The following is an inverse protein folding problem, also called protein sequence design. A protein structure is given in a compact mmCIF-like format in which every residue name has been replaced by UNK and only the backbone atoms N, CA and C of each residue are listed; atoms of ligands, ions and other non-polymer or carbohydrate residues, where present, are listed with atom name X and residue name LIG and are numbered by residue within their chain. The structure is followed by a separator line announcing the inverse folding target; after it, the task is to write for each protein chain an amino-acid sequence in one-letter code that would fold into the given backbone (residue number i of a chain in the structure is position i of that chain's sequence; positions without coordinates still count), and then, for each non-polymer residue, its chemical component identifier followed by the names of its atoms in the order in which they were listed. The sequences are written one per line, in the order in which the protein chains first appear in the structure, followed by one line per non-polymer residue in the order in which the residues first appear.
data_IF_856073386257
#
_entry.id   IF_856073386257
#
_cell.length_a   1.000
_cell.length_b   1.000
_cell.length_c   1.000
_cell.angle_alpha   90.00
_cell.angle_beta   90.00
_cell.angle_gamma   90.00
#
_symmetry.space_group_name_H-M   'P 1'
#
loop_
_entity.id
_entity.type
_entity.pdbx_description
1 polymer ?
#
# COMPACT_ATOMS: atom_id res chain seq x y z
N UNK A 1 13.41 -2.58 4.46
CA UNK A 1 12.32 -2.37 4.55
C UNK A 1 10.77 -2.97 4.08
N UNK A 2 10.08 -3.38 4.43
CA UNK A 2 8.53 -4.12 4.41
C UNK A 2 7.22 -2.73 3.79
N UNK A 3 6.97 -2.98 3.24
CA UNK A 3 5.38 -2.03 2.66
C UNK A 3 4.23 -2.95 2.82
N UNK A 4 3.92 -2.51 3.49
CA UNK A 4 2.34 -2.98 4.19
C UNK A 4 1.27 -2.18 3.95
N UNK A 5 0.26 -3.08 3.16
CA UNK A 5 -0.99 -2.11 3.04
C UNK A 5 -2.23 -2.80 3.03
N UNK A 6 -2.90 -1.65 3.70
CA UNK A 6 -4.53 -2.55 3.89
C UNK A 6 -5.31 -1.65 3.47
N UNK A 7 -5.96 -1.87 2.51
CA UNK A 7 -6.79 -1.71 1.78
C UNK A 7 -8.45 -2.18 1.79
N UNK A 8 -8.90 -2.38 2.64
CA UNK A 8 -10.05 -3.14 3.20
C UNK A 8 -10.36 -2.46 4.48
N UNK A 9 -9.75 -2.06 5.37
CA UNK A 9 -10.53 -1.37 6.37
C UNK A 9 -11.09 -0.32 6.27
N UNK A 10 -11.63 0.44 6.90
CA UNK A 10 -12.65 1.60 6.92
C UNK A 10 -11.55 3.04 6.88
N UNK A 11 -10.21 2.43 7.24
CA UNK A 11 -9.28 3.79 7.35
C UNK A 11 -7.94 2.95 6.36
N UNK A 12 -8.10 2.80 5.39
CA UNK A 12 -7.06 2.17 4.28
C UNK A 12 -5.63 2.89 4.29
N UNK A 13 -4.77 2.52 4.70
CA UNK A 13 -3.35 2.55 4.88
C UNK A 13 -1.99 2.09 4.36
N UNK A 14 -1.10 2.72 4.17
CA UNK A 14 0.21 2.54 3.57
C UNK A 14 1.11 2.38 4.88
N UNK A 15 1.78 1.45 5.70
CA UNK A 15 2.99 1.51 6.30
C UNK A 15 4.20 1.12 6.22
N UNK A 16 5.36 1.41 6.00
CA UNK A 16 6.41 1.30 5.94
C UNK A 16 7.30 0.72 7.44
N UNK A 17 7.63 -0.44 7.34
CA UNK A 17 7.94 -0.98 8.62
C UNK A 17 9.42 -1.57 8.43
N UNK A 18 10.33 -1.00 9.23
CA UNK A 18 11.85 -1.21 9.58
C UNK A 18 12.39 -1.60 10.90
N UNK A 19 12.95 -2.27 11.07
CA UNK A 19 13.24 -3.07 12.17
C UNK A 19 12.07 -3.47 13.39
N UNK A 20 11.23 -3.87 13.01
CA UNK A 20 9.69 -4.51 13.32
C UNK A 20 8.85 -2.94 14.04
N UNK A 21 9.40 -1.93 13.65
CA UNK A 21 8.43 -0.66 13.97
C UNK A 21 8.04 0.51 12.93
N UNK A 22 7.04 0.56 12.87
CA UNK A 22 6.03 1.30 11.83
C UNK A 22 7.19 2.83 11.38
N UNK A 23 7.54 2.97 10.67
CA UNK A 23 8.31 4.33 10.38
C UNK A 23 7.32 5.18 10.15
N UNK A 24 6.59 5.13 9.24
CA UNK A 24 5.87 5.90 8.26
C UNK A 24 4.49 5.22 7.87
N UNK A 25 3.50 6.06 8.19
CA UNK A 25 1.86 5.13 7.66
C UNK A 25 1.27 6.95 6.84
N UNK A 26 0.56 6.09 5.72
CA UNK A 26 0.31 7.39 4.93
C UNK A 26 -1.03 6.96 4.23
N UNK A 27 -2.12 7.63 5.27
CA UNK A 27 -3.98 7.27 4.06
C UNK A 27 -4.24 6.94 3.36
N UNK A 28 -4.75 6.13 2.83
CA UNK A 28 -5.41 6.36 1.13
C UNK A 28 -6.93 7.22 1.31
N UNK A 29 -6.57 8.65 1.13
CA UNK A 29 -7.69 9.55 1.64
C UNK A 29 -8.66 9.31 0.09
N UNK A 30 -9.81 8.86 0.93
CA UNK A 30 -11.03 8.73 -0.12
C UNK A 30 -11.89 10.10 0.01
N UNK A 31 -11.57 11.13 -0.65
CA UNK A 31 -12.36 12.37 -0.62
C UNK A 31 -13.42 12.70 -2.02
N UNK A 32 -14.72 13.09 -1.90
CA UNK A 32 -15.70 12.78 -2.59
C UNK A 32 -16.17 11.84 -3.45
N UNK A 33 -16.42 10.94 -2.52
CA UNK A 33 -16.52 9.09 -2.87
C UNK A 33 -16.10 8.45 -3.80
N UNK A 34 -15.06 8.95 -4.01
CA UNK A 34 -13.82 8.55 -4.92
C UNK A 34 -13.46 6.86 -4.16
N UNK A 35 -13.49 6.25 -5.45
CA UNK A 35 -13.01 5.03 -5.36
C UNK A 35 -11.46 4.62 -4.87
N UNK A 36 -11.46 3.40 -4.13
CA UNK A 36 -9.97 3.09 -3.66
C UNK A 36 -9.20 3.12 -4.93
N UNK A 37 -9.23 2.72 -5.88
CA UNK A 37 -8.55 1.97 -7.48
C UNK A 37 -7.84 3.78 -7.96
N UNK A 38 -8.93 4.73 -7.62
CA UNK A 38 -8.42 6.51 -7.64
C UNK A 38 -7.23 6.88 -6.85
N UNK A 39 -7.27 6.42 -5.49
CA UNK A 39 -6.46 6.81 -4.43
C UNK A 39 -5.25 6.07 -4.73
N UNK A 40 -5.39 5.04 -4.44
CA UNK A 40 -4.29 4.42 -3.93
C UNK A 40 -2.66 4.88 -4.84
N UNK A 41 -2.92 5.12 -6.02
CA UNK A 41 -1.42 5.02 -6.49
C UNK A 41 -0.83 6.72 -6.32
N UNK A 42 -1.93 7.39 -5.84
CA UNK A 42 -1.62 8.89 -5.63
C UNK A 42 -0.58 8.68 -3.93
N UNK A 43 -1.22 7.81 -3.06
CA UNK A 43 -0.55 7.68 -2.02
C UNK A 43 0.01 7.08 -2.20
N UNK A 44 0.38 5.98 -2.58
CA UNK A 44 2.17 5.72 -3.02
C UNK A 44 2.86 6.36 -3.37
N UNK A 45 2.71 7.08 -4.54
CA UNK A 45 3.43 8.42 -5.10
C UNK A 45 3.54 9.52 -3.68
N UNK A 46 3.15 9.90 -2.77
CA UNK A 46 3.10 10.46 -1.81
C UNK A 46 4.60 10.11 -1.30
N UNK A 47 4.56 8.52 -0.55
CA UNK A 47 5.30 8.32 0.29
C UNK A 47 6.43 7.56 -0.54
N UNK A 48 6.49 7.76 -1.95
CA UNK A 48 7.38 7.52 -2.44
C UNK A 48 8.61 8.80 -2.40
N UNK A 49 7.88 9.49 -2.43
CA UNK A 49 8.72 11.46 -2.89
C UNK A 49 8.87 11.56 -1.25
N UNK A 50 8.53 11.15 -0.26
CA UNK A 50 8.89 11.12 1.26
C UNK A 50 10.04 10.10 1.52
N UNK A 51 9.98 8.88 1.17
CA UNK A 51 10.99 7.79 2.00
C UNK A 51 11.72 6.98 0.72
N UNK A 52 11.51 7.33 -0.55
CA UNK A 52 12.64 6.22 -1.99
C UNK A 52 11.99 5.12 -1.53
N UNK A 53 10.81 4.88 -1.02
CA UNK A 53 10.96 3.37 -0.81
C UNK A 53 11.03 2.12 -2.17
N UNK A 54 10.67 2.59 -3.40
CA UNK A 54 10.77 1.57 -4.40
C UNK A 54 12.32 1.14 -4.54
N UNK A 55 13.52 1.92 -3.93
CA UNK A 55 15.19 1.49 -3.61
C UNK A 55 14.56 0.40 -2.45
N UNK A 56 13.97 0.59 -1.43
CA UNK A 56 14.57 -0.04 -0.29
C UNK A 56 13.03 -0.80 0.26
N UNK A 57 12.50 -1.46 -0.39
CA UNK A 57 11.50 -2.45 -0.12
C UNK A 57 12.06 -3.92 -0.30
N UNK A 58 12.20 -4.46 0.71
CA UNK A 58 12.65 -6.02 0.50
C UNK A 58 11.53 -6.89 0.71
N UNK A 59 9.87 -6.69 1.24
CA UNK A 59 9.00 -7.29 0.92
C UNK A 59 7.27 -6.64 0.96
N UNK A 60 6.92 -7.34 0.10
CA UNK A 60 5.15 -6.47 0.47
C UNK A 60 4.50 -7.33 1.43
N UNK A 61 3.51 -6.89 1.92
CA UNK A 61 2.47 -7.31 2.75
C UNK A 61 1.08 -6.90 2.50
N UNK A 62 0.35 -7.57 2.46
CA UNK A 62 -1.06 -6.98 1.86
C UNK A 62 -1.81 -7.74 2.95
N UNK A 63 -2.96 -7.00 3.66
CA UNK A 63 -4.31 -7.26 4.34
C UNK A 63 -5.13 -8.08 3.56
N UNK A 64 -5.08 -9.25 3.79
CA UNK A 64 -6.20 -9.87 2.82
C UNK A 64 -7.89 -10.13 3.38
N UNK A 65 -8.13 -9.63 4.13
CA UNK A 65 -9.95 -9.13 4.88
C UNK A 65 -10.11 -9.40 6.32
N UNK A 66 -10.84 -9.24 7.01
CA UNK A 66 -11.82 -9.18 6.51
C UNK A 66 -12.09 -7.99 5.50
N UNK A 67 -13.22 -7.19 4.62
CA UNK A 67 -13.58 -6.18 4.46
C UNK A 67 -14.05 -6.77 2.59
N UNK A 68 -14.12 -5.06 2.23
CA UNK A 68 -14.46 -5.58 0.97
C UNK A 68 -13.52 -5.94 -0.89
N UNK A 69 -14.62 -6.73 -0.84
CA UNK A 69 -13.83 -7.63 -2.37
C UNK A 69 -13.34 -6.67 -3.28
N UNK A 70 -13.64 -5.51 -3.53
CA UNK A 70 -13.53 -4.62 -4.45
C UNK A 70 -12.14 -3.98 -4.22
N UNK A 71 -12.01 -3.53 -2.80
CA UNK A 71 -10.87 -2.85 -2.12
C UNK A 71 -9.55 -4.06 -2.04
N UNK A 72 -9.94 -5.03 -1.95
CA UNK A 72 -9.09 -5.85 -1.70
C UNK A 72 -8.11 -6.28 -2.63
N UNK A 73 -9.02 -6.66 -4.11
CA UNK A 73 -8.58 -6.72 -5.48
C UNK A 73 -7.67 -5.51 -5.82
N UNK A 74 -8.43 -4.38 -5.83
CA UNK A 74 -7.17 -3.44 -6.17
C UNK A 74 -6.02 -3.68 -5.18
N UNK A 75 -6.35 -3.96 -4.07
CA UNK A 75 -4.82 -3.84 -3.46
C UNK A 75 -3.70 -5.02 -3.46
N UNK A 76 -4.63 -5.85 -3.92
CA UNK A 76 -3.72 -7.08 -3.81
C UNK A 76 -3.07 -6.82 -6.02
N UNK A 77 -3.66 -6.16 -6.63
CA UNK A 77 -3.36 -6.27 -7.86
C UNK A 77 -2.21 -5.20 -8.28
N UNK A 78 -2.21 -4.14 -7.02
CA UNK A 78 -1.43 -3.35 -7.06
C UNK A 78 0.01 -3.60 -6.48
N UNK A 79 -0.17 -4.48 -5.03
CA UNK A 79 1.29 -4.63 -4.90
C UNK A 79 1.77 -6.16 -5.64
N UNK A 80 0.67 -6.79 -6.27
CA UNK A 80 1.82 -7.75 -7.46
C UNK A 80 2.42 -6.93 -8.55
N UNK A 81 1.36 -5.76 -9.33
CA UNK A 81 2.28 -5.11 -10.26
C UNK A 81 3.57 -4.62 -9.73
N UNK A 82 3.39 -3.70 -8.50
CA UNK A 82 4.23 -3.24 -7.95
C UNK A 82 5.52 -4.27 -7.37
N UNK A 83 5.31 -5.63 -6.99
CA UNK A 83 6.68 -6.93 -6.66
C UNK A 83 7.07 -7.03 -8.13
N UNK A 84 6.13 -7.27 -9.24
CA UNK A 84 7.14 -7.63 -10.18
C UNK A 84 7.86 -6.33 -11.31
N UNK A 85 7.38 -5.28 -11.14
CA UNK A 85 8.19 -3.92 -11.13
C UNK A 85 9.29 -3.91 -10.76
N UNK A 86 9.44 -3.99 -9.42
CA UNK A 86 10.87 -4.08 -8.56
C UNK A 86 11.46 -5.03 -8.14
N UNK A 87 11.06 -6.67 -8.69
CA UNK A 87 11.54 -7.34 -8.63
C UNK A 87 11.34 -7.73 -6.79
N UNK A 88 10.19 -7.61 -6.58
CA UNK A 88 10.13 -8.02 -4.66
C UNK A 88 9.12 -9.00 -4.79
N UNK A 89 9.61 -9.60 -3.69
CA UNK A 89 8.62 -10.97 -3.35
C UNK A 89 7.54 -10.44 -2.76
N UNK A 90 6.53 -10.80 -3.19
CA UNK A 90 5.22 -10.93 -2.41
C UNK A 90 4.95 -11.63 -1.58
#
# INVERSE_FOLDING_TARGET
MILFLDAVSPLPVFSVIEENKVIRSIQILRKNSKKISDCIIPAYFTLQNQLQVNDKIEKLVVCTGPGSFTALRVGIAFMYGLSISNRIYL
#
